data_IF_928205364932
#
_entry.id   IF_928205364932
#
_cell.length_a   1.000
_cell.length_b   1.000
_cell.length_c   1.000
_cell.angle_alpha   90.00
_cell.angle_beta   90.00
_cell.angle_gamma   90.00
#
_symmetry.space_group_name_H-M   'P 1'
#
loop_
_entity.id
_entity.type
_entity.pdbx_description
1 polymer ?
#
# COMPACT_ATOMS: atom_id res chain seq x y z
N UNK A 1 0.80 -6.04 -22.62
CA UNK A 1 1.28 -5.08 -22.07
C UNK A 1 1.83 -5.14 -20.90
N UNK A 2 3.04 -4.46 -19.97
CA UNK A 2 3.72 -4.13 -18.66
C UNK A 2 2.95 -2.92 -17.65
N UNK A 3 3.08 -3.16 -16.30
CA UNK A 3 1.76 -2.80 -15.73
C UNK A 3 1.85 -0.97 -15.95
N UNK A 4 3.36 -0.42 -16.28
CA UNK A 4 3.10 1.23 -16.89
C UNK A 4 2.09 1.36 -17.57
N UNK A 5 2.82 0.43 -18.87
CA UNK A 5 1.62 0.98 -20.15
C UNK A 5 0.18 0.36 -20.06
N UNK A 6 -0.39 -0.33 -19.43
CA UNK A 6 -1.23 -0.70 -18.58
C UNK A 6 -2.27 0.99 -18.31
N UNK A 7 -1.00 0.87 -17.25
CA UNK A 7 -1.60 2.28 -16.40
C UNK A 7 -1.80 3.32 -17.19
N UNK A 8 -1.10 3.41 -17.86
CA UNK A 8 -1.19 4.76 -18.92
C UNK A 8 -1.93 4.65 -19.84
N UNK A 9 -2.42 3.72 -20.52
CA UNK A 9 -3.59 3.08 -21.23
C UNK A 9 -4.68 3.25 -20.69
N UNK A 10 -5.22 2.99 -19.30
CA UNK A 10 -6.33 3.51 -18.40
C UNK A 10 -6.48 4.61 -18.11
N UNK A 11 -5.56 5.38 -17.97
CA UNK A 11 -5.32 7.17 -17.50
C UNK A 11 -6.01 7.84 -18.66
N UNK A 12 -5.12 7.04 -20.00
CA UNK A 12 -5.69 7.90 -21.08
C UNK A 12 -7.01 7.61 -22.01
N UNK A 13 -7.78 6.93 -20.96
CA UNK A 13 -8.87 6.53 -21.78
C UNK A 13 -8.98 5.27 -22.81
N UNK A 14 -7.65 4.40 -23.50
CA UNK A 14 -7.41 3.92 -24.17
C UNK A 14 -7.57 2.52 -24.10
N UNK A 15 -7.76 1.55 -25.23
CA UNK A 15 -7.62 0.22 -24.79
C UNK A 15 -6.57 -1.21 -24.03
N UNK A 16 -6.82 -1.23 -22.75
CA UNK A 16 -5.68 -1.78 -22.63
C UNK A 16 -6.20 -3.12 -22.55
N UNK A 17 -5.12 -4.70 -23.01
CA UNK A 17 -4.92 -5.75 -22.56
C UNK A 17 -5.55 -6.27 -21.54
N UNK A 18 -6.02 -5.86 -20.45
CA UNK A 18 -6.51 -5.80 -19.30
C UNK A 18 -6.59 -5.05 -18.35
N UNK A 19 -7.22 -4.94 -17.27
CA UNK A 19 -7.28 -4.06 -16.07
C UNK A 19 -6.60 -4.54 -14.93
N UNK A 20 -5.74 -3.83 -14.33
CA UNK A 20 -4.75 -3.40 -13.27
C UNK A 20 -5.30 -4.02 -12.05
N UNK A 21 -4.66 -5.35 -11.55
CA UNK A 21 -5.13 -6.08 -10.61
C UNK A 21 -4.29 -5.43 -9.26
N UNK A 22 -5.29 -4.77 -8.26
CA UNK A 22 -4.58 -4.07 -7.48
C UNK A 22 -5.55 -4.52 -6.11
N UNK A 23 -5.29 -4.35 -4.70
CA UNK A 23 -6.08 -3.74 -3.70
C UNK A 23 -5.20 -2.80 -3.01
N UNK A 24 -6.85 -1.97 -2.59
CA UNK A 24 -6.35 -0.93 -1.33
C UNK A 24 -5.59 -1.61 -0.05
N UNK A 25 -6.05 -2.74 0.64
CA UNK A 25 -5.36 -3.15 1.60
C UNK A 25 -6.12 -4.45 2.54
N UNK A 26 -5.63 -4.97 2.93
CA UNK A 26 -6.08 -6.38 3.70
C UNK A 26 -6.30 -5.97 5.69
N UNK A 27 -7.14 -7.04 5.81
CA UNK A 27 -7.13 -6.32 7.50
C UNK A 27 -6.75 -7.45 7.95
N UNK A 28 -5.99 -7.06 9.03
CA UNK A 28 -4.82 -7.63 9.32
C UNK A 28 -5.18 -9.51 10.11
N UNK A 29 -7.02 -9.32 10.38
CA UNK A 29 -7.66 -10.62 11.00
C UNK A 29 -7.61 -11.62 9.68
N UNK A 30 -8.04 -10.68 8.54
CA UNK A 30 -8.25 -11.76 7.42
C UNK A 30 -7.22 -12.46 6.50
N UNK A 31 -5.71 -11.62 7.15
CA UNK A 31 -4.62 -12.09 6.42
C UNK A 31 -3.97 -13.37 7.12
N UNK A 32 -4.41 -13.20 9.01
CA UNK A 32 -4.61 -14.27 9.97
C UNK A 32 -5.10 -15.23 9.42
N UNK A 33 -5.82 -15.23 9.48
CA UNK A 33 -7.14 -16.17 8.80
C UNK A 33 -6.55 -17.24 7.51
N UNK A 34 -5.88 -16.35 6.55
CA UNK A 34 -5.66 -16.62 5.67
C UNK A 34 -4.18 -17.52 5.13
N UNK A 35 -3.63 -17.02 6.39
CA UNK A 35 -2.07 -17.66 6.67
C UNK A 35 -2.57 -19.19 7.32
N UNK A 36 -3.36 -19.79 7.99
CA UNK A 36 -4.15 -20.94 8.86
C UNK A 36 -4.89 -21.61 7.15
N UNK A 37 -5.31 -21.02 6.22
CA UNK A 37 -5.91 -21.81 5.97
C UNK A 37 -5.18 -22.10 4.34
N UNK A 38 -3.66 -21.79 4.23
CA UNK A 38 -2.37 -22.13 3.17
C UNK A 38 -2.22 -20.97 2.78
N UNK A 39 -2.21 -19.51 2.69
CA UNK A 39 -1.53 -18.96 2.25
C UNK A 39 0.22 -18.78 2.36
N UNK A 40 1.09 -19.00 1.45
CA UNK A 40 2.39 -18.93 1.94
C UNK A 40 3.00 -17.98 2.57
N UNK A 41 3.78 -18.10 3.55
CA UNK A 41 4.05 -17.05 4.23
C UNK A 41 5.36 -16.53 4.11
N UNK A 42 5.91 -16.67 3.14
CA UNK A 42 7.29 -16.66 2.38
C UNK A 42 7.66 -14.99 3.20
N UNK A 43 7.36 -14.00 3.12
CA UNK A 43 7.70 -12.65 3.70
C UNK A 43 7.37 -12.78 5.04
N UNK A 44 5.84 -12.90 5.62
CA UNK A 44 5.19 -12.89 7.16
C UNK A 44 5.33 -12.03 7.16
N UNK A 45 4.38 -11.20 7.85
CA UNK A 45 3.81 -10.52 8.40
C UNK A 45 3.99 -10.11 9.63
N UNK A 46 4.05 -9.29 10.58
CA UNK A 46 4.13 -8.85 11.61
C UNK A 46 2.28 -8.88 12.25
N UNK A 47 1.75 -9.85 12.23
CA UNK A 47 0.01 -9.93 12.54
C UNK A 47 -0.45 -9.36 13.74
N UNK A 48 0.91 -9.38 14.88
CA UNK A 48 0.14 -8.75 16.15
C UNK A 48 -0.87 -7.48 16.44
N UNK A 49 -1.50 -7.37 16.96
CA UNK A 49 -2.43 -6.61 16.89
C UNK A 49 -3.93 -6.47 16.80
N UNK A 50 -4.29 -5.22 16.66
CA UNK A 50 -6.22 -5.36 16.43
C UNK A 50 -6.42 -5.80 14.88
N UNK A 51 -7.63 -7.17 15.06
CA UNK A 51 -7.91 -7.68 13.63
C UNK A 51 -8.44 -6.82 12.83
N UNK A 52 -8.62 -5.68 13.27
CA UNK A 52 -9.31 -4.67 12.60
C UNK A 52 -8.38 -3.71 11.83
N UNK A 53 -7.46 -3.53 12.05
CA UNK A 53 -6.23 -2.89 11.65
C UNK A 53 -5.90 -3.04 10.02
N UNK A 54 -6.29 -1.81 9.26
CA UNK A 54 -5.63 -2.31 7.53
C UNK A 54 -4.33 -2.17 7.66
N UNK A 55 -4.13 -3.27 6.67
CA UNK A 55 -2.53 -3.36 5.89
C UNK A 55 -2.81 -2.88 4.28
N UNK A 56 -1.41 -2.43 3.82
CA UNK A 56 -1.24 -1.63 2.90
C UNK A 56 -0.93 -2.80 1.61
N UNK A 57 -1.77 -2.54 0.76
CA UNK A 57 -1.68 -3.49 -0.80
C UNK A 57 -0.94 -2.74 -1.85
N UNK A 58 -1.32 -2.77 -3.12
CA UNK A 58 -0.30 -2.40 -3.73
C UNK A 58 -1.26 -1.10 -4.64
N UNK A 59 -2.44 -1.05 -4.10
CA UNK A 59 -2.66 0.52 -4.40
C UNK A 59 -2.21 1.73 -3.62
N UNK A 60 -1.53 1.04 -2.13
CA UNK A 60 -0.88 2.09 -1.16
C UNK A 60 0.33 2.60 -1.86
N UNK A 61 1.37 3.76 -2.18
CA UNK A 61 2.37 3.73 -2.18
C UNK A 61 3.05 3.12 -1.15
N UNK A 62 4.13 2.76 -1.41
CA UNK A 62 5.13 1.70 -0.54
C UNK A 62 6.42 2.37 -0.42
N UNK A 63 7.32 2.63 -0.06
CA UNK A 63 8.62 3.35 0.23
C UNK A 63 9.05 1.67 0.26
N UNK A 64 10.40 1.29 -0.13
CA UNK A 64 11.11 -0.14 -0.51
C UNK A 64 12.31 0.24 0.90
N UNK A 65 12.03 1.25 1.27
CA UNK A 65 13.40 2.17 2.48
C UNK A 65 12.73 2.15 3.47
N UNK A 66 11.21 2.42 3.48
CA UNK A 66 10.67 2.39 5.14
C UNK A 66 10.32 1.70 5.81
N UNK A 67 10.77 1.36 6.93
CA UNK A 67 10.42 -0.06 7.86
C UNK A 67 8.62 0.69 8.40
N UNK A 68 8.18 1.37 8.02
CA UNK A 68 7.29 1.65 8.68
C UNK A 68 5.73 1.71 7.80
N UNK A 69 6.10 1.78 6.72
CA UNK A 69 5.38 1.76 5.39
C UNK A 69 5.34 0.05 4.84
N UNK A 70 5.33 -0.63 5.09
CA UNK A 70 5.37 -2.27 4.86
C UNK A 70 3.72 -2.26 3.93
N UNK A 71 3.98 -3.14 2.96
CA UNK A 71 3.13 -3.79 2.23
C UNK A 71 2.62 -5.09 2.63
N UNK A 72 1.66 -6.04 2.72
CA UNK A 72 1.15 -7.23 2.73
C UNK A 72 2.23 -7.45 0.76
N UNK A 73 3.11 -9.15 0.76
CA UNK A 73 3.66 -9.27 -0.37
C UNK A 73 3.62 -10.50 -0.66
N UNK A 74 2.83 -11.42 0.82
CA UNK A 74 2.66 -12.80 0.65
C UNK A 74 0.95 -13.08 -0.50
N UNK A 75 0.05 -11.73 0.35
CA UNK A 75 -1.19 -12.26 -0.52
C UNK A 75 -1.01 -11.35 -2.22
N UNK A 76 -0.11 -10.64 -2.20
CA UNK A 76 0.51 -10.41 -3.73
C UNK A 76 0.93 -11.40 -4.67
N UNK A 77 1.58 -12.34 -3.87
CA UNK A 77 2.52 -13.48 -4.76
C UNK A 77 1.56 -14.36 -4.85
N UNK A 78 0.96 -14.69 -4.27
CA UNK A 78 0.12 -16.02 -4.30
C UNK A 78 -1.42 -15.79 -4.96
N UNK A 79 -1.16 -14.33 -5.38
CA UNK A 79 -2.50 -13.88 -6.58
C UNK A 79 -2.20 -13.31 -7.45
N UNK A 80 -0.97 -13.15 -7.92
CA UNK A 80 0.19 -12.62 -9.21
C UNK A 80 -0.63 -11.55 -9.53
N UNK A 81 -1.05 -10.47 -8.60
CA UNK A 81 -0.78 -9.49 -8.90
C UNK A 81 -0.41 -8.22 -9.51
N UNK A 82 -0.42 -7.27 -9.71
CA UNK A 82 0.22 -6.37 -11.18
C UNK A 82 1.48 -5.36 -9.77
N UNK A 83 2.44 -5.29 -9.94
CA UNK A 83 3.41 -4.28 -9.37
C UNK A 83 2.84 -3.37 -8.89
N UNK A 84 3.11 -2.77 -7.32
CA UNK A 84 2.35 -2.16 -6.84
C UNK A 84 3.24 -0.45 -7.05
N UNK A 85 1.87 0.65 -6.70
CA UNK A 85 2.51 1.77 -6.55
C UNK A 85 3.99 1.65 -5.34
N UNK A 86 5.03 2.49 -6.04
CA UNK A 86 6.31 2.86 -5.34
C UNK A 86 5.82 4.31 -5.51
N UNK A 87 6.27 4.45 -4.26
CA UNK A 87 6.68 6.11 -3.41
C UNK A 87 8.05 6.79 -3.80
N UNK A 88 8.56 7.77 -4.26
CA UNK A 88 9.47 8.16 -4.85
C UNK A 88 10.04 8.91 -3.15
N UNK A 89 11.07 8.92 -2.76
CA UNK A 89 11.78 9.02 -1.61
C UNK A 89 11.88 10.98 -2.29
N UNK A 90 10.84 11.69 -2.17
CA UNK A 90 10.70 13.47 -2.75
C UNK A 90 10.19 13.67 -1.38
N UNK A 91 10.47 14.54 -0.79
CA UNK A 91 9.55 15.82 -0.17
C UNK A 91 8.49 16.71 -0.67
N UNK A 92 6.93 16.14 -0.67
CA UNK A 92 6.41 16.46 -1.22
C UNK A 92 5.58 16.96 -0.09
N UNK A 93 6.32 17.65 0.59
CA UNK A 93 5.40 18.80 1.72
C UNK A 93 5.19 20.34 1.21
N UNK A 94 4.83 21.30 1.49
CA UNK A 94 4.93 22.53 1.80
C UNK A 94 6.70 22.49 2.01
N UNK A 95 7.69 23.80 1.71
CA UNK A 95 8.56 23.89 1.22
C UNK A 95 8.92 25.23 1.20
N UNK A 96 9.08 26.21 2.44
CA UNK A 96 9.97 25.56 3.67
C UNK A 96 8.75 25.60 4.52
N UNK A 97 9.00 24.27 5.46
CA UNK A 97 8.44 24.15 6.94
C UNK A 97 7.74 25.35 7.12
N UNK A 98 6.67 25.63 7.51
CA UNK A 98 6.05 26.80 8.51
C UNK A 98 6.26 26.76 9.48
N UNK A 99 6.55 27.90 10.28
CA UNK A 99 6.45 27.96 11.85
C UNK A 99 5.16 28.02 12.23
N UNK A 100 4.63 26.64 13.16
CA UNK A 100 3.22 27.02 13.27
C UNK A 100 3.26 28.64 14.54
N UNK A 101 2.04 29.26 14.11
CA UNK A 101 1.78 30.15 15.30
C UNK A 101 0.80 29.62 16.38
N UNK A 102 1.10 29.61 17.50
CA UNK A 102 -0.13 29.30 18.14
C UNK A 102 -1.05 30.90 18.61
N UNK A 103 -2.56 31.01 18.02
CA UNK A 103 -2.75 31.88 18.65
C UNK A 103 -2.93 31.83 20.02
N UNK A 104 -4.04 30.47 20.42
CA UNK A 104 -4.92 30.07 21.51
C UNK A 104 -4.25 29.11 21.67
N UNK A 105 -3.76 28.23 23.17
CA UNK A 105 -3.76 26.79 23.09
C UNK A 105 -5.10 26.56 24.16
N UNK A 106 -5.92 25.56 23.69
CA UNK A 106 -6.88 25.05 24.95
C UNK A 106 -6.08 23.73 25.26
N UNK A 107 -5.79 23.77 26.14
CA UNK A 107 -5.52 22.50 27.40
C UNK A 107 -6.97 21.90 27.23
N UNK A 108 -7.54 20.83 26.28
CA UNK A 108 -8.04 19.33 26.18
C UNK A 108 -7.33 18.30 27.35
#
# INVERSE_FOLDING_TARGET
MNTRERFNAIMNFEKPDRNIIWEMGYWRGTVNRWYGEGLPKTHGLSLEGDPGQGIRAEAFPHDPSSTTRERERDVHEAMGMDPPIVALPVNLGPQPFFEPIVFEDTDD
#
